data_IF_514206486207
#
_entry.id   IF_514206486207
#
_cell.length_a   1.000
_cell.length_b   1.000
_cell.length_c   1.000
_cell.angle_alpha   90.00
_cell.angle_beta   90.00
_cell.angle_gamma   90.00
#
_symmetry.space_group_name_H-M   'P 1'
#
loop_
_entity.id
_entity.type
_entity.pdbx_description
1 polymer ?
#
# COMPACT_ATOMS: atom_id res chain seq x y z
N UNK A 1 -1.34 3.14 16.15
CA UNK A 1 -1.51 2.87 14.95
C UNK A 1 -1.00 1.05 14.36
N UNK A 2 -0.14 0.68 15.24
CA UNK A 2 1.02 -0.62 14.71
C UNK A 2 -0.16 -1.87 15.43
N UNK A 3 -0.09 -1.73 16.94
CA UNK A 3 -0.72 -2.66 17.51
C UNK A 3 -2.61 -2.88 17.11
N UNK A 4 -3.08 -1.73 16.38
CA UNK A 4 -4.56 -2.10 15.68
C UNK A 4 -4.24 -2.49 13.99
N UNK A 5 -3.36 -2.32 13.61
CA UNK A 5 -2.91 -2.93 12.30
C UNK A 5 -2.78 -4.39 12.58
N UNK A 6 -2.06 -4.86 13.93
CA UNK A 6 -1.78 -6.35 13.79
C UNK A 6 -3.02 -6.79 14.45
N UNK A 7 -4.25 -6.25 15.12
CA UNK A 7 -5.91 -7.02 15.51
C UNK A 7 -6.02 -7.21 14.16
N UNK A 8 -6.11 -5.97 12.88
CA UNK A 8 -6.68 -6.67 11.62
C UNK A 8 -6.19 -7.41 11.11
N UNK A 9 -4.98 -7.16 11.11
CA UNK A 9 -4.09 -8.53 10.12
C UNK A 9 -4.53 -10.10 11.04
N UNK A 10 -4.48 -9.63 11.93
CA UNK A 10 -4.91 -11.19 12.76
C UNK A 10 -7.02 -11.84 12.19
N UNK A 11 -7.54 -10.96 12.09
CA UNK A 11 -8.59 -11.16 12.05
C UNK A 11 -8.77 -11.76 10.44
N UNK A 12 -7.91 -10.62 9.28
CA UNK A 12 -8.36 -10.65 8.15
C UNK A 12 -7.68 -12.52 7.64
N UNK A 13 -6.48 -12.65 8.28
CA UNK A 13 -5.94 -13.70 8.15
C UNK A 13 -6.96 -14.97 8.45
N UNK A 14 -7.28 -14.71 9.45
CA UNK A 14 -8.59 -16.05 10.18
C UNK A 14 -9.50 -16.15 9.09
N UNK A 15 -9.81 -15.62 8.47
CA UNK A 15 -11.07 -15.80 7.02
C UNK A 15 -9.96 -15.78 5.64
N UNK A 16 -9.34 -15.80 5.69
CA UNK A 16 -8.46 -16.58 4.68
C UNK A 16 -8.42 -15.17 3.38
N UNK A 17 -7.95 -14.14 4.31
CA UNK A 17 -8.32 -12.74 3.65
C UNK A 17 -6.50 -12.05 3.25
N UNK A 18 -6.61 -11.23 2.15
CA UNK A 18 -5.85 -10.83 1.92
C UNK A 18 -5.64 -9.03 2.39
N UNK A 19 -4.76 -8.14 2.36
CA UNK A 19 -4.27 -7.05 2.75
C UNK A 19 -3.47 -6.54 2.14
N UNK A 20 -4.04 -5.06 1.64
CA UNK A 20 -2.76 -4.33 1.35
C UNK A 20 -2.49 -3.09 2.54
N UNK A 21 -1.51 -2.57 2.15
CA UNK A 21 -1.36 -1.50 3.85
C UNK A 21 -0.27 -0.66 3.38
N UNK A 22 -1.02 0.98 3.10
CA UNK A 22 -0.14 1.73 2.81
C UNK A 22 -0.50 3.04 3.06
N UNK A 23 0.01 4.47 2.55
CA UNK A 23 -0.19 5.36 3.22
C UNK A 23 -0.92 6.30 1.83
N UNK A 24 -1.88 7.17 1.80
CA UNK A 24 -2.03 8.74 1.28
C UNK A 24 -0.54 9.85 1.04
N UNK A 25 -0.06 9.72 1.75
CA UNK A 25 0.94 11.15 1.63
C UNK A 25 2.02 10.22 3.24
N UNK A 26 3.38 11.39 3.04
CA UNK A 26 4.17 11.62 4.45
C UNK A 26 3.83 12.18 5.32
N UNK A 27 4.07 12.42 6.27
CA UNK A 27 4.05 13.14 7.40
C UNK A 27 4.83 13.00 8.75
N UNK A 28 4.54 11.85 9.48
CA UNK A 28 5.11 11.51 10.95
C UNK A 28 6.98 11.11 10.85
N UNK A 29 7.25 11.04 9.23
CA UNK A 29 8.34 10.40 9.14
C UNK A 29 9.22 11.50 9.56
N UNK A 30 8.75 12.83 9.34
CA UNK A 30 9.65 14.64 9.10
C UNK A 30 8.70 15.66 10.12
N UNK A 31 9.19 15.33 11.53
CA UNK A 31 8.82 15.75 12.56
C UNK A 31 9.72 16.95 12.93
N UNK A 32 10.57 17.48 12.74
CA UNK A 32 11.15 18.73 12.97
C UNK A 32 12.09 19.02 11.29
N UNK A 33 11.67 20.08 11.12
CA UNK A 33 12.26 20.92 9.77
C UNK A 33 14.01 20.60 9.87
N UNK A 34 14.36 20.06 8.46
CA UNK A 34 15.74 20.33 8.78
C UNK A 34 16.75 21.32 8.68
N UNK A 35 15.93 22.50 8.04
CA UNK A 35 16.53 23.58 7.44
C UNK A 35 16.28 24.69 8.86
N UNK A 36 15.46 24.46 9.51
CA UNK A 36 14.79 25.30 10.50
C UNK A 36 15.55 24.93 11.84
N UNK A 37 14.89 23.49 12.23
CA UNK A 37 15.63 23.23 13.58
C UNK A 37 14.11 22.99 14.23
N UNK A 38 12.78 23.73 13.76
CA UNK A 38 11.83 24.18 14.96
C UNK A 38 10.72 22.55 14.19
N UNK A 39 9.52 22.64 14.43
CA UNK A 39 8.64 21.29 14.28
C UNK A 39 8.08 21.71 12.83
N UNK A 40 7.73 20.70 12.41
CA UNK A 40 7.61 20.38 10.92
C UNK A 40 5.84 19.94 10.87
N UNK A 41 4.89 21.23 10.58
CA UNK A 41 3.67 20.79 10.54
C UNK A 41 2.73 20.53 9.04
N UNK A 42 3.53 20.14 7.60
CA UNK A 42 3.04 20.11 7.05
C UNK A 42 3.26 18.16 6.42
N UNK A 43 2.95 18.27 5.55
CA UNK A 43 2.94 16.56 4.59
C UNK A 43 4.05 16.54 4.27
N UNK A 44 5.02 16.17 3.74
CA UNK A 44 6.30 15.52 2.97
C UNK A 44 5.80 14.96 1.47
N UNK A 45 6.65 14.71 0.13
CA UNK A 45 7.01 14.77 -1.17
C UNK A 45 7.33 13.06 -0.75
N UNK A 46 7.47 12.29 0.34
CA UNK A 46 8.67 10.85 0.24
C UNK A 46 7.67 10.01 -0.01
N UNK A 47 7.98 8.88 -0.66
CA UNK A 47 7.40 7.49 -1.19
C UNK A 47 6.42 7.12 -0.14
N UNK A 48 5.14 6.68 -0.38
CA UNK A 48 4.62 5.73 0.72
C UNK A 48 4.99 4.14 0.80
N UNK A 49 5.08 3.21 1.87
CA UNK A 49 5.21 1.69 2.21
C UNK A 49 3.88 1.52 0.85
N UNK A 50 4.11 0.43 0.44
CA UNK A 50 3.05 -0.44 -0.25
C UNK A 50 3.04 -2.10 0.10
N UNK A 51 2.52 -2.49 0.60
CA UNK A 51 2.80 -3.81 1.43
C UNK A 51 1.65 -4.54 1.24
N UNK A 52 1.83 -5.71 0.43
CA UNK A 52 1.13 -6.75 0.13
C UNK A 52 0.76 -8.40 1.23
N UNK A 53 0.03 -8.39 2.31
CA UNK A 53 0.07 -9.41 2.83
C UNK A 53 -1.16 -10.22 2.26
N UNK A 54 -0.82 -11.64 2.16
CA UNK A 54 -1.51 -12.56 1.44
C UNK A 54 -0.81 -13.76 1.24
N UNK A 55 -1.63 -14.78 1.29
CA UNK A 55 -1.26 -16.19 1.22
C UNK A 55 -0.06 -16.80 0.50
N UNK A 56 -1.02 -16.44 -0.67
CA UNK A 56 -0.48 -16.69 -2.42
C UNK A 56 0.60 -15.42 -2.38
N UNK A 57 1.31 -14.38 -1.70
CA UNK A 57 2.09 -13.54 -1.86
C UNK A 57 3.50 -14.05 -2.70
N UNK A 58 3.54 -14.83 -1.78
CA UNK A 58 4.88 -15.38 -2.72
C UNK A 58 4.86 -16.12 -4.59
N UNK A 59 3.76 -15.69 -4.87
CA UNK A 59 3.46 -16.12 -5.99
C UNK A 59 3.65 -14.97 -6.87
N UNK A 60 3.86 -13.68 -5.95
CA UNK A 60 4.04 -12.88 -6.60
C UNK A 60 4.92 -11.25 -6.04
N UNK A 61 5.14 -10.63 -6.94
CA UNK A 61 6.42 -9.14 -7.18
C UNK A 61 5.57 -8.39 -7.10
N UNK A 62 5.83 -6.87 -6.73
CA UNK A 62 5.38 -5.59 -6.75
C UNK A 62 6.20 -5.09 -7.84
N UNK A 63 5.80 -4.01 -8.69
CA UNK A 63 6.54 -3.56 -9.05
C UNK A 63 7.11 -2.09 -8.79
N UNK A 64 8.34 -1.68 -9.18
CA UNK A 64 8.79 -0.39 -8.72
C UNK A 64 8.02 0.56 -8.65
N UNK A 65 8.02 1.67 -8.32
CA UNK A 65 7.98 3.30 -8.60
C UNK A 65 6.04 2.97 -9.64
N UNK A 66 5.74 2.24 -8.46
CA UNK A 66 4.41 2.75 -8.63
C UNK A 66 3.19 3.83 -8.00
N UNK A 67 1.76 4.44 -7.86
CA UNK A 67 1.40 5.77 -7.54
C UNK A 67 -0.18 5.34 -7.02
N UNK A 68 -0.69 6.19 -6.20
CA UNK A 68 -1.65 5.61 -5.43
C UNK A 68 -3.00 5.12 -6.59
N UNK A 69 -2.89 5.26 -7.79
CA UNK A 69 -3.87 5.46 -8.93
C UNK A 69 -3.78 3.75 -9.08
N UNK A 70 -2.90 3.64 -8.79
CA UNK A 70 -2.47 2.27 -9.28
C UNK A 70 -3.39 0.44 -8.04
N UNK A 71 -3.50 1.26 -6.89
CA UNK A 71 -4.08 0.79 -5.79
C UNK A 71 -4.93 0.31 -6.03
N UNK A 72 -6.20 1.01 -6.71
CA UNK A 72 -7.55 0.14 -6.95
C UNK A 72 -7.90 -0.86 -7.77
N UNK A 73 -6.59 -0.60 -9.14
CA UNK A 73 -6.32 -1.83 -10.11
C UNK A 73 -5.66 -3.03 -9.38
N UNK A 74 -4.95 -2.79 -8.39
CA UNK A 74 -4.02 -4.04 -7.51
C UNK A 74 -5.28 -4.96 -6.47
N UNK A 75 -5.91 -3.97 -6.16
CA UNK A 75 -7.14 -4.63 -5.39
C UNK A 75 -8.16 -5.51 -6.43
N UNK A 76 -8.64 -5.09 -7.59
CA UNK A 76 -9.31 -5.34 -8.46
C UNK A 76 -8.82 -6.80 -8.92
N UNK A 77 -7.28 -6.72 -8.92
CA UNK A 77 -6.52 -8.03 -9.61
C UNK A 77 -6.26 -8.95 -8.29
N UNK A 78 -6.18 -8.87 -7.28
CA UNK A 78 -6.53 -9.57 -6.15
C UNK A 78 -7.50 -10.54 -5.89
N UNK A 79 -9.14 -9.69 -5.97
CA UNK A 79 -10.53 -9.69 -6.25
C UNK A 79 -10.75 -11.01 -7.40
N UNK A 80 -9.69 -11.00 -8.48
CA UNK A 80 -10.01 -11.91 -10.10
C UNK A 80 -11.34 -10.95 -10.68
N UNK A 81 -11.25 -9.69 -10.46
CA UNK A 81 -12.14 -8.79 -10.96
C UNK A 81 -11.72 -7.86 -12.31
N UNK A 82 -12.92 -7.82 -13.42
CA UNK A 82 -11.67 -7.33 -14.33
C UNK A 82 -12.06 -5.69 -14.37
N UNK A 83 -10.77 -5.05 -14.97
CA UNK A 83 -10.57 -3.53 -14.67
C UNK A 83 -11.74 -3.23 -15.20
N UNK A 84 -12.39 -1.84 -14.92
CA UNK A 84 -12.82 -1.07 -16.04
C UNK A 84 -11.77 -0.22 -16.65
N UNK A 85 -12.26 0.41 -17.71
CA UNK A 85 -11.78 1.05 -18.70
C UNK A 85 -11.24 2.32 -18.38
N UNK A 86 -12.20 2.75 -17.45
CA UNK A 86 -12.00 4.33 -16.88
C UNK A 86 -10.79 4.30 -15.90
N UNK A 87 -10.02 3.41 -15.12
CA UNK A 87 -9.08 3.24 -14.34
C UNK A 87 -8.07 3.15 -15.46
N UNK A 88 -6.79 3.99 -15.20
CA UNK A 88 -5.61 4.45 -15.34
C UNK A 88 -4.32 3.74 -15.24
N UNK A 89 -4.80 3.61 -13.29
CA UNK A 89 -3.45 2.88 -13.04
C UNK A 89 -3.61 1.27 -13.67
N UNK A 90 -2.79 0.48 -12.86
CA UNK A 90 -2.01 -0.38 -13.29
C UNK A 90 -2.11 -1.16 -12.26
N UNK A 91 -2.33 -2.95 -12.67
CA UNK A 91 -2.11 -3.64 -11.28
C UNK A 91 -0.67 -3.52 -10.88
N UNK A 92 -0.21 -3.70 -10.10
CA UNK A 92 1.46 -3.52 -9.50
C UNK A 92 1.21 -5.02 -9.30
N UNK A 93 0.75 -6.43 -8.74
CA UNK A 93 1.76 -7.38 -8.89
C UNK A 93 1.48 -7.82 -10.14
N UNK A 94 2.87 -8.56 -10.07
CA UNK A 94 3.97 -9.13 -11.39
C UNK A 94 3.42 -11.03 -10.65
N UNK A 95 2.92 -12.18 -11.44
CA UNK A 95 3.32 -13.20 -11.47
C UNK A 95 4.64 -13.61 -11.14
N UNK A 96 5.35 -14.20 -10.16
CA UNK A 96 6.90 -15.15 -10.39
C UNK A 96 6.52 -16.41 -11.46
N UNK A 97 7.35 -16.19 -12.11
CA UNK A 97 7.69 -17.03 -13.33
C UNK A 97 8.22 -18.72 -12.53
#
# INVERSE_FOLDING_TARGET
VDSCLGRIELAMRSKGGAMLITADHGNAEMMIDPQTGGPHTAHTTNPVPFIMVAENRKQFSLKPNGSLQDISPTVLGMLGVPQPKEMTGHDLRVKNG
#
